data_IF_901072222138
#
_entry.id   IF_901072222138
#
_cell.length_a   1.000
_cell.length_b   1.000
_cell.length_c   1.000
_cell.angle_alpha   90.00
_cell.angle_beta   90.00
_cell.angle_gamma   90.00
#
_symmetry.space_group_name_H-M   'P 1'
#
loop_
_entity.id
_entity.type
_entity.pdbx_description
1 polymer ?
#
# COMPACT_ATOMS: atom_id res chain seq x y z
N UNK A 1 0.95 15.79 1.31
CA UNK A 1 0.45 15.77 2.57
C UNK A 1 -0.59 14.62 2.94
N UNK A 2 -1.83 15.43 2.79
CA UNK A 2 -3.11 14.47 2.74
C UNK A 2 -2.98 13.06 2.44
N UNK A 3 -2.42 12.57 1.35
CA UNK A 3 -2.18 11.19 0.77
C UNK A 3 -1.77 10.48 1.40
N UNK A 4 -0.14 10.88 1.69
CA UNK A 4 0.23 10.57 3.11
C UNK A 4 -0.24 10.26 4.22
N UNK A 5 -0.82 10.74 4.89
CA UNK A 5 -1.93 10.84 6.51
C UNK A 5 -2.92 9.56 5.94
N UNK A 6 -3.26 9.67 5.12
CA UNK A 6 -4.45 8.82 4.85
C UNK A 6 -4.12 7.61 4.91
N UNK A 7 -2.80 7.48 3.71
CA UNK A 7 -1.97 6.21 3.98
C UNK A 7 -1.68 5.61 5.23
N UNK A 8 -1.18 6.31 5.81
CA UNK A 8 -0.84 6.26 7.47
C UNK A 8 -2.14 5.40 8.11
N UNK A 9 -3.40 6.28 7.95
CA UNK A 9 -4.59 5.87 8.55
C UNK A 9 -4.98 4.31 8.36
N UNK A 10 -4.86 4.32 6.80
CA UNK A 10 -4.78 3.14 5.77
C UNK A 10 -4.29 1.68 6.68
N UNK A 11 -2.83 1.66 6.55
CA UNK A 11 -2.27 1.12 7.35
C UNK A 11 -2.22 0.88 8.46
N UNK A 12 -2.33 1.54 9.53
CA UNK A 12 -2.53 1.45 11.25
C UNK A 12 -4.04 0.34 10.88
N UNK A 13 -5.13 0.34 10.22
CA UNK A 13 -6.25 0.16 10.01
C UNK A 13 -5.99 -1.59 9.23
N UNK A 14 -5.17 -1.50 8.12
CA UNK A 14 -4.72 -3.44 7.78
C UNK A 14 -4.00 -3.68 8.74
N UNK A 15 -2.95 -3.58 9.59
CA UNK A 15 -2.44 -3.60 10.18
C UNK A 15 -3.32 -4.76 11.60
N UNK A 16 -4.43 -3.99 12.22
CA UNK A 16 -5.02 -4.09 13.25
C UNK A 16 -6.07 -5.19 12.84
N UNK A 17 -6.03 -5.37 11.54
CA UNK A 17 -7.43 -6.30 10.73
C UNK A 17 -6.37 -7.60 10.60
N UNK A 18 -5.41 -7.89 10.06
CA UNK A 18 -4.43 -9.15 9.63
C UNK A 18 -4.01 -9.82 10.91
N UNK A 19 -4.14 -9.90 11.94
CA UNK A 19 -4.30 -10.92 13.21
C UNK A 19 -2.97 -10.75 13.17
N UNK A 20 -1.88 -9.59 13.26
CA UNK A 20 -0.58 -9.64 13.78
C UNK A 20 0.20 -10.41 13.79
N UNK A 21 -0.08 -10.81 12.31
CA UNK A 21 1.20 -12.12 12.32
C UNK A 21 2.72 -11.49 11.41
N UNK A 22 3.40 -11.86 11.93
CA UNK A 22 4.97 -11.79 11.60
C UNK A 22 4.94 -10.83 9.58
N UNK A 23 3.99 -11.53 8.66
CA UNK A 23 4.19 -11.58 7.48
C UNK A 23 3.27 -9.68 7.39
N UNK A 24 2.23 -9.84 8.34
CA UNK A 24 1.25 -8.46 7.97
C UNK A 24 2.53 -7.21 8.62
N UNK A 25 3.36 -7.57 9.68
CA UNK A 25 4.15 -6.95 10.60
C UNK A 25 4.87 -5.90 9.03
N UNK A 26 5.52 -7.37 8.65
CA UNK A 26 6.83 -6.58 7.54
C UNK A 26 5.98 -5.55 6.44
N UNK A 27 4.74 -6.01 5.47
CA UNK A 27 4.36 -5.39 4.70
C UNK A 27 3.55 -4.27 5.93
N UNK A 28 3.05 -4.24 6.98
CA UNK A 28 2.83 -2.82 7.32
C UNK A 28 3.93 -1.29 7.74
N UNK A 29 5.16 -2.14 7.95
CA UNK A 29 6.17 -1.21 7.97
C UNK A 29 6.77 -0.90 6.52
N UNK A 30 6.47 -1.37 5.41
CA UNK A 30 7.03 -1.04 4.39
C UNK A 30 6.14 0.08 3.82
N UNK A 31 4.54 -0.33 3.81
CA UNK A 31 3.69 1.15 3.90
C UNK A 31 3.70 1.99 4.63
N UNK A 32 4.23 1.53 5.80
CA UNK A 32 4.65 2.80 7.23
C UNK A 32 5.47 3.91 6.18
N UNK A 33 6.79 3.38 5.46
CA UNK A 33 8.20 3.82 5.00
C UNK A 33 7.41 4.69 3.65
N UNK A 34 6.72 4.07 2.94
CA UNK A 34 5.50 4.71 1.87
C UNK A 34 5.19 5.66 2.70
N UNK A 35 3.91 5.56 3.20
CA UNK A 35 3.17 6.53 3.99
C UNK A 35 4.07 7.80 4.39
N UNK A 36 5.13 8.30 5.41
CA UNK A 36 5.77 9.01 5.22
C UNK A 36 7.10 9.17 4.39
N UNK A 37 7.22 8.59 2.75
CA UNK A 37 7.84 9.25 1.81
C UNK A 37 6.94 10.06 1.35
N UNK A 38 5.25 9.60 0.95
CA UNK A 38 4.32 10.91 0.53
C UNK A 38 4.13 11.96 1.41
N UNK A 39 4.68 12.38 2.63
CA UNK A 39 4.63 13.38 3.30
C UNK A 39 6.05 14.19 3.19
N UNK A 40 7.00 13.61 2.89
CA UNK A 40 8.48 14.22 2.67
C UNK A 40 8.40 14.71 1.33
N UNK A 41 7.85 13.53 0.42
CA UNK A 41 7.99 14.08 -0.98
C UNK A 41 7.03 15.74 -1.15
N UNK A 42 6.19 16.15 -0.15
CA UNK A 42 5.82 17.62 0.06
C UNK A 42 6.43 18.52 -0.03
N UNK A 43 7.61 18.18 0.49
CA UNK A 43 8.98 19.54 0.92
C UNK A 43 9.96 19.75 -0.22
N UNK A 44 9.65 18.75 -1.34
CA UNK A 44 10.89 18.61 -2.00
C UNK A 44 9.67 18.98 -3.94
N UNK A 45 9.38 19.74 -4.59
CA UNK A 45 8.56 19.62 -5.89
C UNK A 45 9.26 19.07 -6.96
N UNK A 46 8.89 18.42 -7.66
CA UNK A 46 9.12 17.84 -8.87
C UNK A 46 9.67 18.79 -10.07
N UNK A 47 10.29 19.24 -10.21
CA UNK A 47 10.90 20.12 -11.46
C UNK A 47 10.95 19.28 -12.95
N UNK A 48 10.46 20.25 -13.92
CA UNK A 48 10.90 19.68 -15.33
C UNK A 48 12.24 19.47 -15.58
N UNK A 49 12.60 18.56 -16.27
CA UNK A 49 13.90 18.35 -16.46
C UNK A 49 14.29 19.81 -17.61
N UNK A 50 13.31 20.21 -18.21
CA UNK A 50 13.76 21.31 -19.56
C UNK A 50 14.57 22.28 -18.46
N UNK A 51 14.92 22.09 -17.28
CA UNK A 51 15.29 23.60 -16.86
C UNK A 51 16.99 23.14 -16.82
N UNK A 52 17.21 22.12 -16.23
CA UNK A 52 17.76 21.68 -15.53
C UNK A 52 17.59 20.41 -14.07
N UNK A 53 18.29 19.60 -13.79
CA UNK A 53 18.25 19.11 -12.97
C UNK A 53 18.88 19.61 -11.68
N UNK A 54 17.70 20.26 -10.77
CA UNK A 54 18.02 20.76 -9.57
C UNK A 54 18.61 19.71 -8.71
N UNK A 55 19.09 20.02 -7.56
CA UNK A 55 18.82 19.07 -6.07
C UNK A 55 17.62 19.14 -5.49
N UNK A 56 16.69 19.73 -5.83
CA UNK A 56 15.46 19.24 -5.43
C UNK A 56 14.55 18.41 -6.23
N UNK A 57 14.92 18.91 -7.79
CA UNK A 57 14.23 17.70 -8.18
C UNK A 57 14.98 15.81 -8.36
N UNK A 58 16.51 16.02 -7.94
CA UNK A 58 16.61 14.89 -7.83
C UNK A 58 16.39 14.20 -6.15
N UNK A 59 16.37 14.92 -5.08
CA UNK A 59 15.82 14.35 -4.30
C UNK A 59 14.42 13.97 -4.40
N UNK A 60 13.77 14.49 -5.05
CA UNK A 60 12.14 14.08 -5.39
C UNK A 60 12.04 12.91 -6.16
N UNK A 61 13.14 12.86 -7.07
CA UNK A 61 12.71 11.20 -7.75
C UNK A 61 13.16 10.48 -7.03
N UNK A 62 14.53 10.40 -6.25
CA UNK A 62 15.01 9.68 -4.76
C UNK A 62 14.17 9.20 -3.94
N UNK A 63 13.49 10.32 -3.07
CA UNK A 63 12.03 10.14 -2.80
C UNK A 63 11.57 8.90 -3.05
N UNK A 64 10.71 9.49 -4.64
CA UNK A 64 9.35 8.72 -5.42
C UNK A 64 10.24 7.38 -5.61
N UNK A 65 11.65 7.28 -5.49
CA UNK A 65 12.13 5.97 -6.15
C UNK A 65 11.55 4.79 -4.58
N UNK A 66 12.15 5.13 -3.57
CA UNK A 66 11.82 5.04 -2.35
C UNK A 66 10.36 4.32 -2.18
N UNK A 67 9.56 5.56 -2.45
CA UNK A 67 8.53 5.56 -2.15
C UNK A 67 7.83 4.03 -3.02
N UNK A 68 8.02 3.76 -4.43
CA UNK A 68 7.63 3.31 -5.48
C UNK A 68 8.39 1.65 -5.05
N UNK A 69 9.34 1.43 -4.48
CA UNK A 69 10.28 0.27 -3.90
C UNK A 69 9.47 -0.38 -3.44
N UNK A 70 8.96 0.37 -1.69
CA UNK A 70 8.71 -0.17 -0.29
C UNK A 70 7.13 -0.31 -0.71
N UNK A 71 6.09 0.26 -1.67
CA UNK A 71 4.87 0.01 -1.86
C UNK A 71 4.94 -1.41 -2.32
N UNK A 72 5.64 -1.15 -3.61
CA UNK A 72 6.00 -3.16 -4.42
C UNK A 72 5.73 -3.75 -3.28
N UNK A 73 7.41 -3.58 -2.17
CA UNK A 73 7.40 -4.86 -1.34
C UNK A 73 6.60 -5.04 -0.08
N UNK A 74 5.84 -3.98 -0.22
CA UNK A 74 4.71 -4.40 0.86
C UNK A 74 3.63 -4.63 0.41
N UNK A 75 3.43 -4.87 -1.01
CA UNK A 75 2.48 -5.64 -1.61
C UNK A 75 2.73 -7.11 -1.79
N UNK A 76 3.95 -6.94 -1.98
CA UNK A 76 4.54 -8.79 -2.21
C UNK A 76 4.03 -9.41 -0.87
N UNK A 77 4.21 -8.67 0.35
CA UNK A 77 4.19 -9.26 1.92
C UNK A 77 2.83 -9.65 2.53
N UNK A 78 2.18 -8.42 1.57
CA UNK A 78 0.41 -8.67 1.59
C UNK A 78 0.05 -9.95 0.94
N UNK A 79 0.63 -9.93 -0.26
CA UNK A 79 0.05 -11.11 -1.23
C UNK A 79 0.24 -12.39 -0.50
N UNK A 80 1.59 -12.25 -0.05
CA UNK A 80 1.79 -13.99 0.69
C UNK A 80 1.45 -14.09 1.99
N UNK A 81 0.71 -12.75 2.58
CA UNK A 81 0.23 -13.09 3.71
C UNK A 81 -1.59 -13.42 3.74
N UNK A 82 -2.22 -12.70 2.32
CA UNK A 82 -3.01 -12.94 1.87
C UNK A 82 -3.25 -14.61 1.74
N UNK A 83 -2.53 -14.90 0.67
CA UNK A 83 -2.53 -16.13 0.14
C UNK A 83 -3.15 -17.23 1.48
N UNK A 84 -2.39 -16.93 2.55
CA UNK A 84 -2.40 -17.98 3.89
C UNK A 84 -3.50 -18.00 4.42
N UNK A 85 -4.53 -16.67 4.14
CA UNK A 85 -5.14 -16.11 4.86
C UNK A 85 -6.49 -16.43 4.78
N UNK A 86 -7.76 -17.37 5.22
CA UNK A 86 -8.84 -17.66 4.73
C UNK A 86 -9.46 -16.68 4.46
N UNK A 87 -9.58 -15.82 5.21
CA UNK A 87 -10.59 -14.35 5.05
C UNK A 87 -10.29 -13.62 3.81
N UNK A 88 -8.72 -13.56 3.15
CA UNK A 88 -8.57 -12.60 2.75
C UNK A 88 -7.96 -13.08 1.06
N UNK A 89 -7.90 -15.04 1.28
CA UNK A 89 -7.87 -15.35 0.25
C UNK A 89 -8.10 -14.90 -1.28
N UNK A 90 -9.20 -14.73 -1.27
CA UNK A 90 -9.96 -13.79 -2.87
C UNK A 90 -8.64 -12.55 -3.00
N UNK A 91 -8.09 -11.68 -2.15
CA UNK A 91 -7.49 -11.40 -2.95
C UNK A 91 -5.83 -11.08 -2.62
N UNK A 92 -5.42 -12.37 -2.53
CA UNK A 92 -3.87 -12.23 -3.17
C UNK A 92 -3.53 -12.67 -4.48
N UNK A 93 -4.66 -12.74 -5.17
CA UNK A 93 -4.47 -12.72 -6.68
C UNK A 93 -4.45 -11.49 -7.30
N UNK A 94 -5.63 -10.29 -6.52
CA UNK A 94 -5.54 -9.10 -7.39
C UNK A 94 -4.48 -8.50 -6.89
N UNK A 95 -3.87 -8.49 -5.65
CA UNK A 95 -2.78 -7.97 -5.52
C UNK A 95 -1.39 -8.57 -5.43
N UNK A 96 -1.42 -9.28 -6.37
CA UNK A 96 -0.32 -10.06 -6.87
C UNK A 96 -0.02 -9.57 -8.36
N UNK A 97 -1.55 -9.29 -9.24
CA UNK A 97 -1.77 -8.68 -10.00
C UNK A 97 -0.81 -6.85 -10.24
N UNK A 98 -1.51 -6.57 -9.15
CA UNK A 98 -1.19 -5.22 -8.35
C UNK A 98 0.28 -5.02 -8.64
N UNK A 99 0.92 -5.97 -7.94
CA UNK A 99 2.32 -6.24 -7.97
C UNK A 99 2.97 -6.24 -9.31
N UNK A 100 2.60 -6.53 -9.74
CA UNK A 100 2.90 -7.21 -11.89
C UNK A 100 2.95 -5.74 -12.17
N UNK A 101 1.72 -5.07 -12.17
CA UNK A 101 1.45 -4.01 -12.68
C UNK A 101 2.57 -3.19 -12.29
N UNK A 102 2.44 -3.17 -10.74
CA UNK A 102 3.45 -1.90 -10.22
C UNK A 102 5.28 -2.02 -10.84
N UNK A 103 5.38 -3.36 -10.79
CA UNK A 103 6.68 -3.52 -11.25
C UNK A 103 7.00 -3.11 -12.66
N UNK A 104 6.20 -3.34 -13.47
CA UNK A 104 6.43 -3.01 -15.28
C UNK A 104 6.23 -1.63 -15.12
N UNK A 105 5.62 -1.08 -14.52
CA UNK A 105 5.72 0.58 -14.44
C UNK A 105 7.07 1.40 -13.54
N UNK A 106 7.08 0.66 -12.98
CA UNK A 106 8.49 0.99 -12.23
C UNK A 106 9.53 0.73 -13.02
N UNK A 107 9.88 -0.08 -13.83
CA UNK A 107 10.88 -0.58 -14.59
C UNK A 107 10.86 0.45 -16.02
N UNK A 108 9.16 0.23 -16.44
CA UNK A 108 8.92 1.18 -17.57
C UNK A 108 9.00 2.38 -17.35
N UNK A 109 9.44 3.17 -16.26
CA UNK A 109 9.23 4.68 -15.12
C UNK A 109 11.18 4.65 -15.32
N UNK A 110 11.88 4.15 -14.98
CA UNK A 110 13.44 4.25 -15.27
C UNK A 110 14.14 3.82 -16.21
N UNK A 111 13.34 3.50 -17.47
CA UNK A 111 13.92 3.11 -18.68
C UNK A 111 13.60 3.84 -19.72
N UNK A 112 12.51 5.09 -19.08
CA UNK A 112 11.68 5.68 -20.20
C UNK A 112 12.94 6.55 -20.81
N UNK A 113 12.93 6.78 -21.86
CA UNK A 113 13.87 7.63 -22.65
C UNK A 113 13.34 9.02 -22.55
N UNK A 114 12.01 9.54 -22.42
CA UNK A 114 11.78 11.31 -22.47
C UNK A 114 11.02 11.09 -21.01
N UNK A 115 11.34 12.07 -20.76
CA UNK A 115 10.75 12.72 -19.38
C UNK A 115 8.69 12.79 -19.27
N UNK A 116 8.58 12.91 -20.48
CA UNK A 116 7.39 13.00 -20.62
C UNK A 116 6.22 11.36 -20.29
N UNK A 117 7.28 10.63 -21.17
CA UNK A 117 6.85 8.97 -20.86
C UNK A 117 7.24 8.44 -19.47
N UNK A 118 8.45 8.87 -18.84
CA UNK A 118 8.75 9.20 -17.32
C UNK A 118 7.24 9.36 -16.52
N UNK A 119 7.04 10.65 -16.65
CA UNK A 119 6.09 11.19 -16.12
C UNK A 119 4.70 10.27 -16.00
N UNK A 120 4.56 10.09 -16.94
CA UNK A 120 3.30 8.95 -17.67
C UNK A 120 3.23 7.12 -16.95
N UNK A 121 4.26 6.83 -16.74
CA UNK A 121 4.62 5.48 -16.02
C UNK A 121 5.20 5.84 -14.64
N UNK A 122 4.75 6.75 -13.74
CA UNK A 122 5.28 7.30 -13.26
C UNK A 122 3.73 7.35 -11.59
N UNK A 123 3.00 8.27 -13.14
CA UNK A 123 1.18 8.40 -12.98
C UNK A 123 0.58 7.25 -12.34
N UNK A 124 0.86 5.79 -13.67
CA UNK A 124 0.20 4.73 -13.54
C UNK A 124 0.91 4.02 -12.67
N UNK A 125 1.86 4.08 -11.98
CA UNK A 125 2.67 3.09 -10.72
C UNK A 125 1.47 3.80 -9.55
N UNK A 126 1.36 4.99 -9.43
CA UNK A 126 0.24 5.75 -8.57
C UNK A 126 -0.90 5.56 -8.59
N UNK A 127 -1.77 5.25 -9.69
CA UNK A 127 -3.16 4.87 -10.15
C UNK A 127 -3.30 3.40 -9.76
N UNK A 128 -2.17 2.65 -10.03
CA UNK A 128 -2.05 1.12 -9.47
C UNK A 128 -2.44 1.06 -8.11
N UNK A 129 -1.48 1.62 -7.59
CA UNK A 129 -1.21 1.77 -5.70
C UNK A 129 -2.63 2.48 -5.44
N UNK A 130 -2.62 3.63 -5.68
CA UNK A 130 -4.25 3.96 -4.89
C UNK A 130 -5.60 2.88 -5.34
N UNK A 131 -5.28 2.46 -6.54
CA UNK A 131 -6.85 1.58 -6.68
C UNK A 131 -6.57 0.44 -6.12
N UNK A 132 -5.46 -0.27 -5.91
CA UNK A 132 -4.94 -1.55 -4.82
C UNK A 132 -5.43 -1.17 -3.34
N UNK A 133 -4.91 0.38 -3.29
CA UNK A 133 -5.54 1.06 -1.69
C UNK A 133 -7.36 1.17 -1.70
N UNK A 134 -7.72 1.60 -2.42
CA UNK A 134 -9.07 1.46 -2.28
C UNK A 134 -9.80 0.09 -2.43
N UNK A 135 -9.60 -0.68 -2.92
CA UNK A 135 -10.26 -1.96 -3.24
C UNK A 135 -10.19 -2.39 -1.60
N UNK A 136 -8.39 -2.66 -1.31
CA UNK A 136 -8.30 -3.39 -0.01
C UNK A 136 -9.23 -2.68 1.16
N UNK A 137 -9.30 -1.24 1.21
CA UNK A 137 -10.33 -0.15 2.05
C UNK A 137 -11.69 -0.71 1.89
N UNK A 138 -12.15 -0.74 0.91
CA UNK A 138 -13.69 -1.13 0.65
C UNK A 138 -13.94 -3.09 1.64
N UNK A 139 -12.91 -3.72 1.21
CA UNK A 139 -12.98 -5.31 2.52
C UNK A 139 -12.92 -4.69 3.49
N UNK A 140 -11.85 -4.09 4.19
CA UNK A 140 -11.34 -3.82 5.29
C UNK A 140 -12.70 -3.25 6.17
N UNK A 141 -13.45 -2.10 5.81
CA UNK A 141 -14.75 -1.65 5.81
C UNK A 141 -15.89 -2.91 5.62
N UNK A 142 -16.05 -3.74 5.15
CA UNK A 142 -16.95 -4.64 4.52
C UNK A 142 -16.82 -5.96 5.73
N UNK A 143 -15.45 -5.77 6.18
CA UNK A 143 -15.21 -7.01 7.17
C UNK A 143 -16.13 -6.50 8.42
N UNK A 144 -15.77 -4.97 8.88
CA UNK A 144 -15.99 -4.89 10.17
C UNK A 144 -17.80 -4.49 10.53
N UNK A 145 -18.67 -4.56 9.06
CA UNK A 145 -20.19 -4.95 8.96
C UNK A 145 -20.79 -5.94 9.88
N UNK A 146 -20.04 -7.44 10.25
CA UNK A 146 -20.46 -8.54 10.65
C UNK A 146 -20.67 -8.72 11.88
N UNK A 147 -22.14 -8.05 12.54
CA UNK A 147 -22.14 -8.29 14.16
C UNK A 147 -21.14 -9.99 14.41
N UNK A 148 -20.76 -10.32 15.37
CA UNK A 148 -20.18 -11.51 15.91
C UNK A 148 -21.23 -11.70 17.00
N UNK A 149 -21.64 -12.86 16.79
CA UNK A 149 -22.75 -13.30 17.38
C UNK A 149 -21.72 -13.18 18.84
N UNK A 150 -23.47 -13.01 19.72
CA UNK A 150 -22.95 -12.58 21.08
C UNK A 150 -22.70 -13.96 21.51
N UNK A 151 -21.33 -14.36 22.39
CA UNK A 151 -21.52 -15.81 22.87
C UNK A 151 -22.26 -15.79 23.74
N UNK A 152 -23.42 -16.76 23.48
CA UNK A 152 -24.84 -16.94 23.86
C UNK A 152 -24.18 -17.75 25.69
N UNK A 153 -23.86 -16.87 26.64
CA UNK A 153 -23.38 -17.78 27.89
C UNK A 153 -24.11 -18.35 28.48
N UNK A 154 -23.85 -19.88 28.30
CA UNK A 154 -24.47 -20.72 28.70
C UNK A 154 -24.18 -20.45 30.36
N UNK A 155 -25.57 -20.29 30.27
CA UNK A 155 -25.81 -20.59 32.57
C UNK A 155 -25.85 -21.66 32.57
N UNK A 156 -24.16 -22.52 33.09
CA UNK A 156 -24.00 -23.42 33.79
C UNK A 156 -25.46 -23.51 35.03
N UNK A 157 -26.74 -24.29 34.72
CA UNK A 157 -27.37 -24.66 36.26
C UNK A 157 -26.79 -25.33 36.84
N UNK A 158 -26.99 -24.46 37.79
CA UNK A 158 -26.49 -25.31 39.57
C UNK A 158 -27.48 -25.90 39.75
N UNK A 159 -27.01 -27.43 39.40
CA UNK A 159 -27.73 -28.66 40.09
C UNK A 159 -27.15 -28.88 41.12
N UNK A 160 -27.79 -28.59 42.36
CA UNK A 160 -27.95 -29.03 43.69
C UNK A 160 -27.27 -30.10 44.45
#
# INVERSE_FOLDING_TARGET
VLIGVFFIIFVIKLYSLTHKKISSLAGSSFFGITSFGFVALAAFPSQIESIGLSIEGLIHNSIAGVISATFIIGCIAFAYHFRKDPHWKSYWIYTALTVLLCLTFAISWGAAPESQVQAVFERLLLISGFIWMLVISIKLIRSHGKPQPVPVRVEEDVIN
#
